data_IF_537751700247
#
_entry.id   IF_537751700247
#
_cell.length_a   1.000
_cell.length_b   1.000
_cell.length_c   1.000
_cell.angle_alpha   90.00
_cell.angle_beta   90.00
_cell.angle_gamma   90.00
#
_symmetry.space_group_name_H-M   'P 1'
#
loop_
_entity.id
_entity.type
_entity.pdbx_description
1 polymer ?
#
# COMPACT_ATOMS: atom_id res chain seq x y z
N UNK A 1 6.27 -15.37 -10.05
CA UNK A 1 6.97 -13.91 -10.16
C UNK A 1 6.99 -13.75 -8.26
N UNK A 2 8.14 -13.48 -8.17
CA UNK A 2 8.85 -12.94 -6.78
C UNK A 2 8.66 -11.44 -6.33
N UNK A 3 7.27 -11.07 -5.80
CA UNK A 3 7.29 -10.05 -5.21
C UNK A 3 8.31 -9.40 -4.53
N UNK A 4 8.74 -8.13 -5.08
CA UNK A 4 10.23 -7.65 -4.11
C UNK A 4 9.30 -6.70 -2.96
N UNK A 5 9.87 -6.22 -1.80
CA UNK A 5 9.19 -5.56 -0.83
C UNK A 5 8.58 -3.94 -1.34
N UNK A 6 7.60 -3.91 -0.51
CA UNK A 6 7.23 -2.63 -0.76
C UNK A 6 8.09 -1.60 -0.24
N UNK A 7 8.25 -0.71 -0.90
CA UNK A 7 9.34 0.62 -0.75
C UNK A 7 8.26 1.71 -0.39
N UNK A 8 6.56 1.84 -0.02
CA UNK A 8 6.02 2.45 0.13
C UNK A 8 5.77 3.72 -0.95
N UNK A 9 6.05 3.33 -2.03
CA UNK A 9 5.96 4.64 -2.70
C UNK A 9 4.45 4.84 -3.11
N UNK A 10 3.72 4.30 -2.80
CA UNK A 10 1.75 4.72 -2.81
C UNK A 10 1.25 4.75 -4.34
N UNK A 11 2.22 3.55 -5.36
CA UNK A 11 1.08 3.61 -6.71
C UNK A 11 0.25 2.67 -6.47
N UNK A 12 0.31 1.86 -6.12
CA UNK A 12 -0.64 0.63 -5.68
C UNK A 12 -1.92 1.54 -5.05
N UNK A 13 -1.62 1.94 -3.54
CA UNK A 13 -2.56 2.13 -2.35
C UNK A 13 -3.36 3.58 -3.18
N UNK A 14 -2.72 4.57 -3.70
CA UNK A 14 -3.34 6.35 -4.27
C UNK A 14 -4.05 5.72 -5.60
N UNK A 15 -3.62 5.01 -6.46
CA UNK A 15 -4.12 4.04 -7.67
C UNK A 15 -5.61 3.95 -7.03
N UNK A 16 -5.93 3.00 -6.24
CA UNK A 16 -7.27 1.85 -6.15
C UNK A 16 -7.42 1.75 -4.84
N UNK A 17 -8.59 1.60 -4.38
CA UNK A 17 -8.72 1.15 -2.83
C UNK A 17 -8.61 -0.65 -3.17
N UNK A 18 -8.08 -1.31 -1.83
CA UNK A 18 -7.90 -2.66 -1.94
C UNK A 18 -9.10 -3.28 -1.50
N UNK A 19 -9.43 -4.65 -2.11
CA UNK A 19 -10.79 -5.59 -1.65
C UNK A 19 -10.85 -5.58 0.19
N UNK A 20 -9.87 -5.57 0.48
CA UNK A 20 -9.69 -5.88 2.37
C UNK A 20 -10.34 -4.26 2.73
N UNK A 21 -10.09 -3.23 2.14
CA UNK A 21 -10.37 -1.51 2.82
C UNK A 21 -11.71 -1.26 2.19
N UNK A 22 -11.78 -1.99 1.00
CA UNK A 22 -13.22 -2.39 0.28
C UNK A 22 -14.29 -2.67 1.35
N UNK A 23 -13.95 -3.96 1.98
CA UNK A 23 -15.38 -4.84 2.68
C UNK A 23 -15.52 -4.09 3.93
N UNK A 24 -14.09 -3.20 4.66
CA UNK A 24 -13.96 -2.45 5.87
C UNK A 24 -15.21 -1.35 5.97
N UNK A 25 -14.54 -0.44 4.64
CA UNK A 25 -14.82 0.86 4.71
C UNK A 25 -15.91 1.22 3.76
N UNK A 26 -16.24 0.25 2.17
CA UNK A 26 -16.88 0.82 1.09
C UNK A 26 -16.10 1.56 0.48
N UNK A 27 -16.86 2.06 -0.46
CA UNK A 27 -16.06 2.65 -1.83
C UNK A 27 -15.69 3.92 -1.09
N UNK A 28 -14.45 4.46 -0.85
CA UNK A 28 -13.83 5.69 -0.55
C UNK A 28 -12.75 6.22 -1.67
N UNK A 29 -12.78 7.49 -2.02
CA UNK A 29 -12.03 8.35 -2.86
C UNK A 29 -10.60 7.97 -2.79
N UNK A 30 -10.40 8.01 -1.20
CA UNK A 30 -8.59 7.60 -0.89
C UNK A 30 -9.06 6.42 0.76
N UNK A 31 -8.37 5.32 0.43
CA UNK A 31 -8.24 4.18 1.34
C UNK A 31 -8.13 4.44 2.93
N UNK A 32 -9.37 4.63 3.80
CA UNK A 32 -8.60 5.46 5.22
C UNK A 32 -7.88 4.12 5.60
N UNK A 33 -7.29 3.44 5.63
CA UNK A 33 -6.11 2.62 5.46
C UNK A 33 -4.29 2.99 5.68
N UNK A 34 -4.45 3.92 4.37
CA UNK A 34 -3.56 4.10 3.92
C UNK A 34 -3.09 5.66 4.87
N UNK A 35 -1.71 5.78 4.83
CA UNK A 35 -1.47 6.80 5.37
C UNK A 35 0.32 7.14 4.83
N UNK A 36 0.70 8.44 5.34
CA UNK A 36 1.91 8.79 5.48
C UNK A 36 2.81 8.78 6.29
N UNK A 37 3.64 8.12 6.35
CA UNK A 37 4.54 8.15 7.43
C UNK A 37 5.97 8.68 7.51
N UNK A 38 5.50 9.76 8.11
CA UNK A 38 6.78 11.12 8.16
C UNK A 38 8.46 10.63 8.43
N UNK A 39 8.67 9.58 9.62
CA UNK A 39 9.51 9.27 9.85
C UNK A 39 10.56 8.59 9.20
N UNK A 40 9.55 7.73 8.34
CA UNK A 40 10.37 6.69 7.01
C UNK A 40 10.45 7.69 5.82
N UNK A 41 9.39 8.83 5.52
CA UNK A 41 9.06 9.58 4.38
C UNK A 41 8.49 8.33 3.47
N UNK A 42 7.54 7.83 3.43
CA UNK A 42 6.92 6.65 2.91
C UNK A 42 5.47 6.26 2.97
N UNK A 43 4.86 6.22 2.33
CA UNK A 43 3.52 5.57 2.78
C UNK A 43 3.45 3.88 3.57
N UNK A 44 2.28 4.23 4.43
CA UNK A 44 2.49 3.05 5.22
C UNK A 44 0.68 2.73 5.04
N UNK A 45 0.47 1.01 5.58
CA UNK A 45 -0.93 1.00 5.27
C UNK A 45 -1.39 0.13 6.89
N UNK A 46 -1.95 0.91 7.47
CA UNK A 46 -2.95 0.11 8.79
C UNK A 46 -3.32 -1.40 9.15
N UNK A 47 -3.88 -2.02 7.59
CA UNK A 47 -3.76 -3.25 7.49
C UNK A 47 -2.75 -4.44 7.75
N UNK A 48 -1.72 -3.73 6.89
CA UNK A 48 -0.55 -4.53 6.80
C UNK A 48 0.51 -4.45 8.20
N UNK A 49 -0.21 -3.65 8.80
CA UNK A 49 1.00 -3.01 9.59
C UNK A 49 0.17 -4.15 11.84
N UNK A 50 -0.72 -4.41 11.29
CA UNK A 50 -1.72 -5.20 11.99
C UNK A 50 -0.50 -6.22 12.40
N UNK A 51 -0.86 -5.37 13.93
CA UNK A 51 0.11 -6.44 14.60
C UNK A 51 -0.37 -8.02 15.00
N UNK A 52 -1.67 -8.51 14.92
CA UNK A 52 -1.95 -9.75 14.93
C UNK A 52 -2.30 -10.16 13.50
N UNK A 53 -3.06 -9.39 12.89
CA UNK A 53 -3.50 -10.39 11.04
C UNK A 53 -2.57 -9.58 10.19
N UNK A 54 -1.24 -8.79 10.17
CA UNK A 54 -0.78 -8.12 8.98
C UNK A 54 0.09 -8.84 8.08
N UNK A 55 0.18 -9.86 8.82
CA UNK A 55 0.68 -11.16 7.56
C UNK A 55 0.25 -11.48 6.29
N UNK A 56 -0.86 -12.33 6.89
CA UNK A 56 -2.40 -12.34 5.85
C UNK A 56 -2.93 -11.12 5.55
N UNK A 57 -2.87 -10.01 5.89
CA UNK A 57 -3.26 -8.72 5.34
C UNK A 57 -2.07 -8.45 4.19
N UNK A 58 -0.72 -8.13 4.56
CA UNK A 58 0.20 -8.26 3.68
C UNK A 58 0.22 -9.37 1.69
N UNK A 59 -0.35 -10.25 2.50
CA UNK A 59 -0.39 -11.58 1.26
C UNK A 59 -1.62 -11.15 0.47
N UNK A 60 -3.14 -10.26 1.66
CA UNK A 60 -4.19 -10.62 0.71
C UNK A 60 -4.26 -9.05 -0.19
N UNK A 61 -3.15 -8.36 0.28
CA UNK A 61 -3.32 -6.86 -0.09
C UNK A 61 -2.09 -6.88 -1.47
N UNK A 62 -1.81 -8.20 -1.72
CA UNK A 62 -0.57 -8.15 -2.31
C UNK A 62 0.83 -7.46 -2.77
N UNK A 63 1.28 -7.52 -1.22
CA UNK A 63 2.38 -6.13 -1.16
C UNK A 63 3.56 -6.55 -1.82
N UNK A 64 3.68 -5.40 -2.53
CA UNK A 64 4.93 -5.62 -2.65
C UNK A 64 4.65 -5.79 -4.73
N UNK A 65 3.45 -6.39 -5.25
CA UNK A 65 3.52 -6.32 -6.39
C UNK A 65 3.39 -5.53 -7.22
N UNK A 66 2.87 -4.95 -6.34
CA UNK A 66 2.63 -3.34 -7.66
C UNK A 66 4.19 -3.00 -7.94
N UNK A 67 5.24 -2.83 -6.96
CA UNK A 67 6.85 -1.88 -6.90
C UNK A 67 7.17 -3.22 -8.21
N UNK A 68 7.01 -4.13 -8.85
CA UNK A 68 7.42 -5.19 -9.75
C UNK A 68 6.93 -4.61 -10.94
N UNK A 69 6.17 -3.54 -10.78
CA UNK A 69 4.78 -3.44 -12.19
C UNK A 69 5.86 -2.34 -13.26
N UNK A 70 6.19 -2.68 -14.20
CA UNK A 70 6.89 -2.03 -15.32
C UNK A 70 6.72 -0.57 -15.81
N UNK A 71 5.28 -0.48 -15.19
CA UNK A 71 4.92 0.98 -15.25
C UNK A 71 4.71 1.63 -13.89
N UNK A 72 5.37 1.10 -12.58
CA UNK A 72 5.49 2.07 -11.84
C UNK A 72 6.96 3.11 -12.00
N UNK A 73 6.92 4.21 -12.09
CA UNK A 73 7.76 4.80 -11.97
C UNK A 73 8.31 5.45 -10.23
N UNK A 74 7.16 5.15 -9.13
CA UNK A 74 7.03 5.99 -8.27
C UNK A 74 8.15 5.07 -6.96
N UNK A 75 8.81 4.17 -7.54
CA UNK A 75 9.38 3.56 -6.53
C UNK A 75 10.57 4.11 -6.22
N UNK A 76 11.40 4.62 -7.52
CA UNK A 76 12.60 4.72 -7.79
C UNK A 76 12.31 6.65 -7.08
N UNK A 77 11.11 7.10 -6.74
CA UNK A 77 10.86 8.57 -6.48
C UNK A 77 9.58 8.41 -5.35
N UNK A 78 10.10 7.90 -4.13
CA UNK A 78 8.97 7.89 -3.02
C UNK A 78 9.07 9.25 -2.42
N UNK A 79 7.44 9.52 -2.67
CA UNK A 79 7.12 11.14 -1.83
C UNK A 79 5.80 10.98 -1.48
N UNK A 80 5.30 12.03 -0.63
CA UNK A 80 4.04 12.19 -0.43
C UNK A 80 3.22 12.75 -1.66
N UNK A 81 2.28 12.03 -2.30
CA UNK A 81 1.52 12.44 -2.93
C UNK A 81 -0.24 12.94 -2.53
N UNK A 82 -0.39 13.58 -1.66
CA UNK A 82 -1.77 14.05 -0.59
C UNK A 82 -2.20 12.69 -0.01
#
# INVERSE_FOLDING_TARGET
MSAVPCVGCGWCCLSDQCRESHILHGYRKRCPELYWGEAEARYKCRLAEDPEQGERYRYLLGVGEGCCAKLNSWRDEVKYRG
#
